data_IF_456467816573
#
_entry.id   IF_456467816573
#
_cell.length_a   1.000
_cell.length_b   1.000
_cell.length_c   1.000
_cell.angle_alpha   90.00
_cell.angle_beta   90.00
_cell.angle_gamma   90.00
#
_symmetry.space_group_name_H-M   'P 1'
#
loop_
_entity.id
_entity.type
_entity.pdbx_description
1 polymer ?
#
# COMPACT_ATOMS: atom_id res chain seq x y z
N UNK A 1 -1.63 -15.59 -10.21
CA UNK A 1 -1.96 -16.05 -9.11
C UNK A 1 -2.60 -15.39 -8.35
N UNK A 2 -2.18 -14.23 -8.07
CA UNK A 2 -3.27 -13.20 -6.77
C UNK A 2 -4.40 -12.98 -7.55
N UNK A 3 -4.02 -12.38 -8.50
CA UNK A 3 -5.79 -11.46 -9.52
C UNK A 3 -6.54 -13.42 -10.07
N UNK A 4 -6.06 -14.07 -10.39
CA UNK A 4 -6.44 -15.36 -10.50
C UNK A 4 -7.09 -16.00 -9.47
N UNK A 5 -7.32 -15.30 -7.97
CA UNK A 5 -7.68 -16.23 -6.67
C UNK A 5 -6.84 -17.30 -6.20
N UNK A 6 -5.90 -17.65 -7.19
CA UNK A 6 -5.35 -18.60 -6.22
C UNK A 6 -4.24 -18.50 -5.34
N UNK A 7 -3.69 -17.32 -4.87
CA UNK A 7 -2.81 -17.04 -3.58
C UNK A 7 -3.25 -15.82 -2.92
N UNK A 8 -3.73 -15.71 -1.49
CA UNK A 8 -3.65 -14.58 -0.92
C UNK A 8 -2.97 -13.89 -1.07
N UNK A 9 -3.46 -12.14 -0.78
CA UNK A 9 -2.76 -11.24 -1.61
C UNK A 9 -1.04 -10.83 0.14
N UNK A 10 -1.70 -11.50 1.43
CA UNK A 10 -0.99 -11.48 1.85
C UNK A 10 0.23 -12.44 2.22
N UNK A 11 0.09 -13.36 1.45
CA UNK A 11 0.78 -14.68 1.56
C UNK A 11 2.31 -14.01 0.18
N UNK A 12 1.47 -13.77 -0.99
CA UNK A 12 2.31 -12.83 -2.16
C UNK A 12 3.18 -11.64 -1.97
N UNK A 13 2.24 -11.31 -1.21
CA UNK A 13 3.26 -9.71 -0.27
C UNK A 13 4.72 -10.36 0.57
N UNK A 14 4.54 -11.58 1.26
CA UNK A 14 5.55 -12.32 2.20
C UNK A 14 6.66 -13.37 1.35
N UNK A 15 5.95 -13.61 -0.03
CA UNK A 15 7.01 -14.30 -1.02
C UNK A 15 7.79 -13.31 -1.78
N UNK A 16 6.81 -11.88 -2.03
CA UNK A 16 7.73 -10.72 -2.24
C UNK A 16 8.63 -10.33 -1.64
N UNK A 17 8.48 -9.90 -0.15
CA UNK A 17 9.27 -9.53 0.48
C UNK A 17 10.52 -10.55 0.93
N UNK A 18 10.29 -11.93 0.94
CA UNK A 18 11.17 -13.01 1.09
C UNK A 18 12.33 -12.41 -0.55
N UNK A 19 11.59 -12.91 -1.57
CA UNK A 19 12.40 -13.34 -2.90
C UNK A 19 12.72 -12.18 -3.65
N UNK A 20 12.14 -11.08 -4.01
CA UNK A 20 11.86 -9.92 -4.66
C UNK A 20 12.87 -8.48 -3.82
N UNK A 21 12.36 -8.12 -2.69
CA UNK A 21 12.55 -7.22 -1.78
C UNK A 21 14.17 -7.56 -1.48
N UNK A 22 13.88 -8.93 -0.91
CA UNK A 22 15.17 -9.44 -0.58
C UNK A 22 16.60 -9.43 -1.45
N UNK A 23 16.47 -10.02 -2.87
CA UNK A 23 17.23 -9.73 -3.68
C UNK A 23 17.66 -7.91 -4.40
N UNK A 24 16.71 -7.48 -4.08
CA UNK A 24 16.70 -5.83 -4.47
C UNK A 24 17.66 -4.91 -3.68
N UNK A 25 17.23 -5.22 -2.23
CA UNK A 25 17.93 -4.86 -0.84
C UNK A 25 19.18 -5.02 -1.00
N UNK A 26 20.16 -6.20 -1.54
CA UNK A 26 21.17 -6.42 -1.42
C UNK A 26 22.31 -5.29 -2.64
N UNK A 27 21.61 -5.10 -3.84
CA UNK A 27 22.14 -3.92 -4.37
C UNK A 27 21.86 -2.46 -4.50
N UNK A 28 20.92 -2.12 -3.65
CA UNK A 28 19.61 -1.03 -4.09
C UNK A 28 20.68 0.67 -3.15
N UNK A 29 21.32 0.09 -1.93
CA UNK A 29 21.83 0.88 -1.36
C UNK A 29 23.23 1.37 -2.32
N UNK A 30 23.52 0.84 -3.23
CA UNK A 30 24.87 0.90 -3.84
C UNK A 30 24.28 1.81 -5.18
N UNK A 31 23.15 1.64 -5.39
CA UNK A 31 22.69 2.17 -6.98
C UNK A 31 21.72 2.89 -6.19
N UNK A 32 21.58 3.74 -5.45
CA UNK A 32 20.63 4.76 -4.74
C UNK A 32 21.43 6.36 -5.48
N UNK A 33 22.43 6.31 -5.30
CA UNK A 33 23.69 7.07 -5.97
C UNK A 33 23.17 7.54 -7.19
N UNK A 34 22.73 6.48 -7.99
CA UNK A 34 22.89 6.59 -9.80
C UNK A 34 22.05 7.70 -10.33
N UNK A 35 22.18 7.81 -11.46
CA UNK A 35 21.63 9.12 -11.92
C UNK A 35 19.97 8.36 -12.57
N UNK A 36 18.90 9.25 -11.99
CA UNK A 36 17.38 8.62 -12.10
C UNK A 36 17.31 7.66 -11.38
N UNK A 37 17.53 7.07 -10.30
CA UNK A 37 17.84 6.25 -9.42
C UNK A 37 16.15 6.61 -8.39
N UNK A 38 15.75 7.72 -8.29
CA UNK A 38 14.55 7.69 -7.59
C UNK A 38 13.64 7.25 -8.71
N UNK A 39 13.31 7.88 -9.87
CA UNK A 39 12.44 7.54 -10.50
C UNK A 39 12.33 5.79 -11.13
N UNK A 40 13.39 5.39 -11.20
CA UNK A 40 12.97 4.11 -11.37
C UNK A 40 12.90 2.97 -10.04
N UNK A 41 13.61 3.34 -9.01
CA UNK A 41 12.77 2.67 -7.66
C UNK A 41 11.23 2.84 -7.62
N UNK A 42 10.85 4.06 -7.96
CA UNK A 42 9.23 4.87 -7.72
C UNK A 42 8.71 3.82 -8.77
N UNK A 43 8.98 3.89 -9.76
CA UNK A 43 8.24 3.41 -11.44
C UNK A 43 8.11 1.55 -10.78
N UNK A 44 9.44 1.07 -10.45
CA UNK A 44 9.61 -0.46 -10.06
C UNK A 44 8.08 -0.56 -8.93
N UNK A 45 8.71 -0.21 -7.87
CA UNK A 45 7.70 -0.49 -6.81
C UNK A 45 6.03 0.01 -6.98
N UNK A 46 6.00 0.97 -7.63
CA UNK A 46 4.16 1.21 -8.24
C UNK A 46 3.99 0.43 -9.46
N UNK A 47 4.92 -0.01 -10.24
CA UNK A 47 4.39 -1.53 -11.05
C UNK A 47 3.70 -2.17 -10.06
N UNK A 48 4.81 -2.94 -9.25
CA UNK A 48 4.33 -4.17 -8.35
C UNK A 48 3.55 -4.39 -7.73
N UNK A 49 3.16 -2.77 -7.06
CA UNK A 49 1.97 -2.82 -6.15
C UNK A 49 0.70 -2.45 -7.29
N UNK A 50 0.50 -2.01 -8.17
CA UNK A 50 -0.47 -2.15 -9.38
C UNK A 50 -1.03 -3.70 -9.20
N UNK A 51 0.69 -4.17 -9.95
CA UNK A 51 0.46 -5.74 -10.27
C UNK A 51 -0.52 -6.68 -8.89
N UNK A 52 0.10 -6.59 -7.67
CA UNK A 52 -0.49 -7.35 -6.57
C UNK A 52 -1.88 -6.74 -7.04
N UNK A 53 -2.70 -6.07 -7.11
CA UNK A 53 -3.89 -5.73 -6.95
C UNK A 53 -5.06 -5.73 -8.25
N UNK A 54 -4.07 -5.75 -9.21
CA UNK A 54 -5.16 -6.46 -10.87
C UNK A 54 -5.30 -5.00 -11.35
N UNK A 55 -4.53 -3.81 -11.14
CA UNK A 55 -4.66 -2.23 -11.17
C UNK A 55 -4.50 -2.08 -12.38
N UNK A 56 -5.09 -1.35 -13.38
CA UNK A 56 -4.38 -0.55 -15.01
C UNK A 56 -3.19 0.45 -14.58
N UNK A 57 -2.43 -0.12 -15.04
CA UNK A 57 -1.24 1.39 -15.55
C UNK A 57 -2.01 2.63 -15.06
N UNK A 58 -2.65 3.18 -15.87
CA UNK A 58 -3.59 4.68 -15.66
C UNK A 58 -3.80 5.13 -14.31
N UNK A 59 -3.95 4.32 -13.53
CA UNK A 59 -4.77 4.05 -12.23
C UNK A 59 -3.53 4.48 -10.91
N UNK A 60 -3.75 5.48 -10.10
CA UNK A 60 -2.93 5.76 -8.93
C UNK A 60 -2.29 4.84 -8.30
N UNK A 61 -0.47 4.80 -8.33
CA UNK A 61 0.33 4.02 -7.75
C UNK A 61 -0.21 4.51 -6.21
N UNK A 62 -0.35 5.55 -5.85
CA UNK A 62 0.07 6.00 -4.74
C UNK A 62 -1.63 5.33 -3.56
N UNK A 63 -2.78 5.18 -4.22
CA UNK A 63 -3.49 3.76 -4.11
C UNK A 63 -3.55 2.65 -3.76
N UNK A 64 -2.63 2.12 -4.97
CA UNK A 64 -2.27 0.68 -4.77
C UNK A 64 -1.12 0.64 -3.83
N UNK A 65 -0.08 1.43 -3.65
CA UNK A 65 1.01 1.38 -2.68
C UNK A 65 0.47 1.46 -1.47
N UNK A 66 -0.66 2.14 -1.30
CA UNK A 66 -1.41 2.54 0.29
C UNK A 66 -2.13 0.88 0.49
N UNK A 67 -3.18 0.65 -0.63
CA UNK A 67 -3.86 -0.75 -0.53
C UNK A 67 -2.87 -2.08 -0.24
N UNK A 68 -1.93 -2.22 -0.38
CA UNK A 68 -0.42 -3.13 -0.20
C UNK A 68 0.34 -2.64 1.35
N UNK A 69 -0.44 -1.55 1.70
CA UNK A 69 0.37 -1.34 3.05
C UNK A 69 2.06 -0.72 2.61
N UNK A 70 2.32 -0.47 1.61
CA UNK A 70 3.43 -0.55 1.65
C UNK A 70 4.00 1.72 2.06
N UNK A 71 4.51 1.16 3.01
CA UNK A 71 4.58 2.92 3.98
C UNK A 71 5.98 3.61 3.37
N UNK A 72 6.52 2.84 2.81
CA UNK A 72 7.63 3.77 1.68
C UNK A 72 7.37 3.48 0.20
N UNK A 73 7.67 4.64 -0.51
CA UNK A 73 8.21 4.30 -1.95
C UNK A 73 9.28 3.54 -2.47
N UNK A 74 9.39 3.57 -3.51
CA UNK A 74 10.58 2.41 -3.95
C UNK A 74 11.98 3.35 -3.59
N UNK A 75 12.05 4.49 -3.78
CA UNK A 75 13.27 5.36 -3.27
C UNK A 75 13.78 5.66 -1.71
N UNK A 76 12.71 6.03 -0.82
CA UNK A 76 12.41 5.82 0.40
C UNK A 76 13.18 4.59 1.11
N UNK A 77 13.04 3.31 0.64
CA UNK A 77 13.07 2.09 0.59
C UNK A 77 14.63 2.05 0.15
N UNK A 78 15.24 2.88 -1.24
CA UNK A 78 16.86 2.57 -0.73
C UNK A 78 17.26 3.97 0.03
N UNK A 79 16.49 4.64 0.52
CA UNK A 79 17.55 5.41 1.44
C UNK A 79 17.58 4.79 2.79
N UNK A 80 16.39 4.48 3.02
CA UNK A 80 16.55 3.32 4.24
C UNK A 80 17.76 2.64 4.09
N UNK A 81 18.12 1.34 2.99
CA UNK A 81 18.87 0.76 3.05
C UNK A 81 20.63 1.36 3.50
N UNK A 82 20.37 2.67 1.93
CA UNK A 82 21.90 2.92 2.01
C UNK A 82 22.29 4.05 3.73
N UNK A 83 21.30 4.34 4.59
CA UNK A 83 21.11 4.92 5.66
C UNK A 83 21.98 3.57 7.06
N UNK A 84 21.23 2.60 7.29
CA UNK A 84 21.49 1.65 7.50
C UNK A 84 22.98 1.26 7.07
N UNK A 85 23.07 0.86 5.66
CA UNK A 85 24.75 0.51 5.32
C UNK A 85 25.60 1.10 5.79
N UNK A 86 25.76 2.60 5.63
CA UNK A 86 26.23 3.65 6.32
C UNK A 86 26.66 3.38 8.08
N UNK A 87 25.32 3.67 8.35
CA UNK A 87 25.54 3.42 9.96
C UNK A 87 26.22 1.88 10.39
N UNK A 88 26.15 0.93 9.48
CA UNK A 88 27.24 -0.48 9.75
C UNK A 88 28.45 -0.15 9.06
N UNK A 89 28.90 0.76 8.59
CA UNK A 89 30.54 0.84 7.87
C UNK A 89 30.57 1.56 9.21
N UNK A 90 29.99 2.78 9.69
CA UNK A 90 30.51 3.33 10.77
C UNK A 90 31.02 2.90 12.18
N UNK A 91 30.15 1.43 12.88
CA UNK A 91 30.25 0.72 13.59
C UNK A 91 31.02 -0.54 13.51
N UNK A 92 31.98 -0.16 12.31
CA UNK A 92 32.89 -1.49 12.55
C UNK A 92 33.90 -1.41 13.07
N UNK A 93 34.23 -2.38 14.00
CA UNK A 93 36.18 -2.58 15.08
C UNK A 93 37.17 -1.49 14.25
N UNK A 94 37.81 -1.08 15.27
CA UNK A 94 38.61 0.02 14.98
C UNK A 94 39.77 -1.01 14.37
N UNK A 95 40.41 -0.46 12.87
CA UNK A 95 41.65 -1.00 12.39
C UNK A 95 40.67 -1.95 11.01
N UNK A 96 39.54 -1.97 10.90
CA UNK A 96 38.90 -2.65 10.00
C UNK A 96 38.93 -1.81 8.16
N UNK A 97 39.35 -2.72 7.58
CA UNK A 97 39.59 -1.92 6.19
C UNK A 97 38.65 -1.50 5.21
N UNK A 98 37.23 -1.90 5.41
CA UNK A 98 36.09 -1.60 4.82
C UNK A 98 35.69 -0.33 5.71
N UNK A 99 35.63 0.01 6.94
CA UNK A 99 35.42 1.09 8.07
C UNK A 99 36.85 2.43 7.90
N UNK A 100 37.87 1.75 7.38
CA UNK A 100 38.82 3.12 6.92
C UNK A 100 38.90 3.55 5.97
N UNK A 101 38.65 2.39 4.51
CA UNK A 101 38.46 3.14 3.77
C UNK A 101 37.09 4.26 3.35
N UNK A 102 35.66 3.79 4.10
CA UNK A 102 34.61 4.68 3.90
C UNK A 102 35.13 5.65 4.91
N UNK A 103 35.55 5.43 5.85
CA UNK A 103 36.02 7.09 6.77
C UNK A 103 36.69 7.86 5.91
N UNK A 104 37.60 7.68 4.65
CA UNK A 104 39.02 8.30 3.93
C UNK A 104 37.79 8.57 2.76
N UNK A 105 36.77 7.92 2.11
CA UNK A 105 35.99 8.54 1.48
C UNK A 105 34.91 9.72 1.78
N UNK A 106 34.77 9.77 2.78
CA UNK A 106 33.33 10.62 3.47
C UNK A 106 34.14 12.24 3.27
N UNK A 107 35.04 12.16 2.38
CA UNK A 107 35.53 13.56 2.80
C UNK A 107 34.92 14.66 1.44
N UNK A 108 34.50 15.62 1.77
CA UNK A 108 33.52 16.57 1.51
C UNK A 108 33.98 16.71 -0.54
N UNK A 109 33.04 16.54 -1.76
CA UNK A 109 33.65 16.67 -2.58
C UNK A 109 34.21 15.29 -3.15
N UNK A 110 34.41 15.06 -2.94
CA UNK A 110 35.35 13.46 -3.06
C UNK A 110 34.50 12.71 -4.70
N UNK A 111 33.80 13.15 -4.63
CA UNK A 111 32.71 12.28 -5.54
C UNK A 111 32.43 11.35 -5.31
N UNK A 112 33.08 10.61 -3.83
CA UNK A 112 32.84 8.93 -3.84
C UNK A 112 31.49 8.48 -3.69
N UNK A 113 31.26 7.69 -3.68
CA UNK A 113 29.96 6.85 -3.26
C UNK A 113 29.45 7.26 -1.57
N UNK A 114 30.53 7.99 -0.51
CA UNK A 114 30.46 8.04 0.68
C UNK A 114 30.12 9.44 0.66
N UNK A 115 30.23 10.23 0.04
CA UNK A 115 29.98 11.91 0.03
C UNK A 115 28.60 11.47 -0.99
N UNK A 116 28.36 10.87 -1.96
CA UNK A 116 27.26 11.36 -2.93
C UNK A 116 26.17 10.94 -1.83
N UNK A 117 26.01 9.58 -1.39
CA UNK A 117 24.76 9.25 -0.34
C UNK A 117 25.13 9.87 0.97
N UNK A 118 25.81 10.74 1.64
CA UNK A 118 25.85 11.55 2.32
C UNK A 118 25.12 12.89 2.07
N UNK A 119 24.59 13.21 0.52
CA UNK A 119 24.17 14.15 0.09
C UNK A 119 22.37 14.00 0.24
N UNK A 120 22.51 12.61 -0.30
CA UNK A 120 20.98 11.76 -0.23
C UNK A 120 20.43 12.13 1.07
N UNK A 121 21.20 11.96 2.33
CA UNK A 121 21.01 11.42 3.41
C UNK A 121 20.24 13.18 3.94
N UNK A 122 21.01 13.96 3.19
CA UNK A 122 20.89 15.94 3.87
C UNK A 122 19.74 15.94 3.54
N UNK A 123 19.54 15.65 2.02
CA UNK A 123 18.28 15.98 0.79
C UNK A 123 17.28 15.84 1.50
N UNK A 124 17.18 14.41 2.09
CA UNK A 124 16.13 13.94 2.81
C UNK A 124 15.70 14.18 4.16
N UNK A 125 16.57 15.23 4.59
CA UNK A 125 16.70 15.14 6.17
C UNK A 125 16.90 14.24 7.16
N UNK A 126 17.50 13.30 6.67
CA UNK A 126 17.92 12.05 7.55
C UNK A 126 19.40 12.67 8.41
N UNK A 127 19.74 12.74 9.54
CA UNK A 127 20.51 12.46 10.21
C UNK A 127 22.24 11.19 9.45
N UNK A 128 22.67 11.80 9.58
CA UNK A 128 24.44 10.09 9.31
C UNK A 128 24.60 10.14 10.39
N UNK A 129 24.32 8.41 10.72
CA UNK A 129 24.80 7.88 11.86
C UNK A 129 25.78 8.51 12.74
N UNK A 130 26.90 9.02 12.84
CA UNK A 130 27.79 9.65 13.94
C UNK A 130 27.46 10.86 14.52
N UNK A 131 25.99 11.52 13.65
CA UNK A 131 25.39 12.57 13.73
C UNK A 131 24.44 12.69 14.44
N UNK A 132 23.67 11.25 14.77
CA UNK A 132 22.13 11.33 15.31
C UNK A 132 22.54 11.00 16.83
N UNK A 133 22.11 12.50 17.50
CA UNK A 133 22.24 12.33 19.31
C UNK A 133 21.04 11.93 19.85
N UNK A 134 19.57 11.34 18.83
CA UNK A 134 18.69 11.19 19.79
C UNK A 134 18.03 9.70 19.92
N UNK A 135 19.53 9.23 19.77
CA UNK A 135 18.93 7.23 20.29
C UNK A 135 20.29 7.12 20.98
N UNK A 136 19.83 5.51 21.31
CA UNK A 136 20.70 4.82 21.89
C UNK A 136 21.94 4.37 21.83
N UNK A 137 22.72 4.85 20.23
CA UNK A 137 23.39 4.55 19.31
C UNK A 137 23.72 3.31 19.02
N UNK A 138 22.63 2.44 18.72
CA UNK A 138 22.40 1.09 18.25
C UNK A 138 22.07 1.13 17.08
N UNK A 139 22.55 0.12 16.27
CA UNK A 139 22.19 -0.13 14.79
C UNK A 139 20.47 0.06 14.57
N UNK A 140 19.75 -0.99 15.56
CA UNK A 140 18.50 -1.31 15.13
C UNK A 140 17.50 -0.03 15.35
N UNK A 141 17.94 0.90 16.76
CA UNK A 141 17.54 2.09 16.82
C UNK A 141 17.52 3.15 16.11
N UNK A 142 18.49 3.23 15.08
CA UNK A 142 19.08 4.08 14.05
C UNK A 142 17.98 3.63 12.51
N UNK A 143 18.51 2.40 12.52
CA UNK A 143 17.41 1.89 11.35
C UNK A 143 15.53 2.02 11.58
N UNK A 144 15.30 1.87 12.71
CA UNK A 144 13.86 2.32 12.94
C UNK A 144 13.58 4.13 12.88
N UNK A 145 14.46 4.42 13.72
CA UNK A 145 14.20 6.35 13.44
C UNK A 145 14.53 6.73 12.09
N UNK A 146 14.86 6.00 11.17
CA UNK A 146 15.30 6.37 9.46
C UNK A 146 13.43 6.10 9.27
N UNK A 147 13.62 4.93 9.56
CA UNK A 147 12.35 4.20 8.71
C UNK A 147 11.15 5.33 9.50
N UNK A 148 11.03 5.50 10.52
CA UNK A 148 10.34 6.59 10.96
C UNK A 148 9.87 7.88 10.56
N UNK A 149 11.38 8.36 10.36
CA UNK A 149 11.13 9.57 9.57
C UNK A 149 10.78 9.67 7.88
N UNK A 150 11.22 8.12 7.35
CA UNK A 150 11.25 8.09 5.52
C UNK A 150 9.37 8.14 5.84
N UNK A 151 8.88 6.96 6.54
CA UNK A 151 7.56 6.67 6.32
C UNK A 151 6.61 7.96 6.54
N UNK A 152 6.88 9.25 7.45
CA UNK A 152 6.07 10.80 7.61
C UNK A 152 6.38 10.93 6.70
N UNK A 153 7.24 11.08 5.58
CA UNK A 153 7.65 12.56 4.64
C UNK A 153 6.49 11.55 3.81
N UNK A 154 6.69 9.92 3.40
CA UNK A 154 6.00 9.40 2.27
C UNK A 154 4.47 9.37 2.72
N UNK A 155 4.20 9.32 3.85
CA UNK A 155 2.90 9.35 4.00
C UNK A 155 2.67 11.07 3.80
N UNK A 156 2.77 11.90 3.66
CA UNK A 156 2.19 13.21 3.52
C UNK A 156 2.46 13.95 2.06
N UNK A 157 3.29 12.91 1.32
CA UNK A 157 3.27 12.89 -0.34
C UNK A 157 1.95 12.20 -1.40
N UNK A 158 1.86 10.88 0.07
CA UNK A 158 1.31 9.80 -0.31
C UNK A 158 -0.64 10.94 -0.25
N UNK A 159 -0.47 11.30 1.20
CA UNK A 159 -1.99 12.15 0.53
C UNK A 159 -2.29 12.95 0.05
N UNK A 160 -1.01 13.72 -0.15
CA UNK A 160 -1.56 14.67 -1.39
C UNK A 160 -1.60 14.28 -2.91
N UNK A 161 -0.90 13.01 -3.28
CA UNK A 161 -1.22 12.53 -4.45
C UNK A 161 -2.29 11.69 -4.41
N UNK A 162 -2.92 10.96 -3.51
CA UNK A 162 -4.38 10.52 -3.46
C UNK A 162 -5.50 11.48 -3.22
N UNK A 163 -5.00 12.60 -2.66
CA UNK A 163 -6.58 14.14 -2.82
C UNK A 163 -6.76 14.52 -3.99
N UNK A 164 -5.40 14.72 -4.62
CA UNK A 164 -5.27 15.03 -6.05
C UNK A 164 -5.79 14.34 -7.09
N UNK A 165 -6.12 13.16 -6.94
CA UNK A 165 -6.88 12.34 -8.05
C UNK A 165 -8.15 12.70 -8.58
N UNK A 166 -8.41 12.66 -9.98
CA UNK A 166 -9.41 12.82 -11.20
C UNK A 166 -11.18 12.32 -10.95
N UNK A 167 -10.88 11.03 -9.82
CA UNK A 167 -11.61 10.22 -9.59
C UNK A 167 -12.09 10.34 -8.21
N UNK A 168 -13.18 10.68 -7.29
CA UNK A 168 -12.71 10.62 -5.96
C UNK A 168 -12.77 9.35 -5.28
N UNK A 169 -11.81 8.69 -5.14
CA UNK A 169 -11.50 7.16 -4.51
C UNK A 169 -12.64 7.43 -3.72
N UNK A 170 -13.53 6.40 -3.50
CA UNK A 170 -14.54 6.28 -2.26
C UNK A 170 -13.38 6.16 -0.87
N UNK A 171 -12.63 5.50 -0.85
CA UNK A 171 -11.36 5.15 0.54
C UNK A 171 -11.13 6.24 1.04
N UNK A 172 -10.85 7.83 0.01
CA UNK A 172 -10.29 8.62 0.52
C UNK A 172 -11.48 9.68 1.54
N UNK A 173 -12.86 9.08 1.79
CA UNK A 173 -13.92 9.64 2.70
C UNK A 173 -14.11 8.80 3.58
N UNK A 174 -13.36 7.53 3.64
CA UNK A 174 -13.30 6.56 4.53
C UNK A 174 -12.16 6.50 5.26
N UNK A 175 -10.85 6.62 5.06
CA UNK A 175 -9.86 6.85 5.55
C UNK A 175 -8.71 7.72 5.64
N UNK A 176 -7.93 7.69 6.75
CA UNK A 176 -7.27 9.39 6.41
C UNK A 176 -5.75 8.47 6.49
N UNK A 177 -5.09 7.09 6.09
CA UNK A 177 -4.25 6.17 6.08
C UNK A 177 -4.46 5.38 5.23
N UNK A 178 -3.45 4.84 5.03
CA UNK A 178 -2.99 3.58 3.94
C UNK A 178 -3.56 2.56 4.80
N UNK A 179 -4.16 1.34 3.90
CA UNK A 179 -4.89 0.11 4.54
C UNK A 179 -3.73 -0.46 5.69
N UNK A 180 -4.43 -0.81 6.62
CA UNK A 180 -3.27 -1.58 8.00
C UNK A 180 -2.66 -2.76 7.30
N UNK A 181 -1.45 -3.09 7.55
CA UNK A 181 -0.19 -4.22 7.04
C UNK A 181 -1.24 -5.43 7.20
N UNK A 182 -1.59 -6.13 5.85
CA UNK A 182 -2.05 -7.05 5.58
C UNK A 182 -1.06 -8.45 6.49
N UNK A 183 -0.12 -8.38 6.76
CA UNK A 183 1.22 -9.28 6.32
C UNK A 183 0.89 -9.85 7.71
N UNK A 184 0.99 -9.05 8.97
CA UNK A 184 1.39 -9.23 10.22
C UNK A 184 -0.04 -10.25 10.96
N UNK A 185 -1.03 -9.14 10.69
CA UNK A 185 -2.56 -9.67 11.06
C UNK A 185 -3.13 -10.71 10.07
N UNK A 186 -3.30 -10.88 9.31
CA UNK A 186 -4.41 -12.06 8.78
C UNK A 186 -3.57 -13.25 8.87
N UNK A 187 -2.21 -13.27 9.09
CA UNK A 187 -2.09 -14.53 9.24
C UNK A 187 -1.82 -15.15 10.66
N UNK A 188 -1.78 -13.59 11.08
CA UNK A 188 -2.07 -14.12 12.92
C UNK A 188 -3.67 -14.31 13.01
N UNK A 189 -4.61 -13.92 12.84
CA UNK A 189 -5.76 -14.02 13.30
C UNK A 189 -6.71 -15.27 12.77
N UNK A 190 -5.41 -16.66 12.53
CA UNK A 190 -6.17 -17.70 12.35
C UNK A 190 -7.85 -17.55 10.63
N UNK A 191 -7.82 -16.79 10.50
CA UNK A 191 -8.38 -16.22 8.72
C UNK A 191 -8.67 -17.52 8.29
N UNK A 192 -9.85 -18.22 7.61
CA UNK A 192 -10.42 -19.12 6.42
C UNK A 192 -9.12 -19.30 5.39
N UNK A 193 -8.85 -20.13 4.73
CA UNK A 193 -8.19 -19.55 3.33
C UNK A 193 -9.44 -18.88 2.35
N UNK A 194 -10.68 -19.37 1.86
CA UNK A 194 -11.56 -18.44 1.58
C UNK A 194 -11.61 -16.76 1.65
N UNK A 195 -11.31 -16.82 2.91
CA UNK A 195 -11.69 -15.34 3.85
C UNK A 195 -9.76 -14.36 3.06
N UNK A 196 -8.82 -15.25 3.45
CA UNK A 196 -7.67 -14.55 2.88
C UNK A 196 -7.34 -14.47 1.72
N UNK A 197 -7.95 -15.57 0.46
CA UNK A 197 -8.25 -15.45 -0.91
C UNK A 197 -9.04 -13.78 -0.83
N UNK A 198 -10.34 -13.59 -0.20
CA UNK A 198 -11.45 -12.45 -0.57
C UNK A 198 -10.65 -11.30 -0.49
N UNK A 199 -10.01 -11.19 0.48
CA UNK A 199 -9.33 -9.78 0.91
C UNK A 199 -9.11 -9.39 0.01
N UNK A 200 -8.13 -9.66 -1.02
CA UNK A 200 -7.51 -8.62 -2.71
C UNK A 200 -9.05 -7.84 -2.89
N UNK A 201 -10.17 -8.71 -2.46
CA UNK A 201 -11.77 -7.79 -3.48
C UNK A 201 -11.94 -6.30 -2.69
N UNK A 202 -11.72 -6.67 -1.13
CA UNK A 202 -11.73 -5.40 -0.15
C UNK A 202 -10.96 -4.21 -1.06
N UNK A 203 -9.48 -4.79 -0.97
CA UNK A 203 -8.30 -4.07 -1.03
C UNK A 203 -8.68 -3.46 -2.57
N UNK A 204 -8.97 -4.15 -3.54
CA UNK A 204 -9.79 -3.74 -4.85
C UNK A 204 -10.48 -2.55 -4.68
N UNK A 205 -11.63 -3.22 -4.04
CA UNK A 205 -12.92 -2.43 -4.08
C UNK A 205 -12.53 -0.97 -3.38
N UNK A 206 -11.75 -0.89 -2.66
CA UNK A 206 -11.27 0.40 -1.50
C UNK A 206 -10.41 1.47 -2.23
N UNK A 207 -9.44 0.48 -3.17
CA UNK A 207 -8.61 1.24 -4.26
C UNK A 207 -9.67 2.03 -5.37
N UNK A 208 -10.95 1.52 -5.51
CA UNK A 208 -11.81 2.02 -6.62
C UNK A 208 -11.77 1.13 -7.93
N UNK A 209 -11.11 -0.18 -8.23
CA UNK A 209 -10.65 -1.34 -8.95
C UNK A 209 -11.90 -2.06 -9.56
N UNK A 210 -13.11 -1.82 -8.45
CA UNK A 210 -14.14 -2.75 -8.77
C UNK A 210 -15.73 -1.78 -9.59
N UNK A 211 -16.02 -1.66 -10.46
CA UNK A 211 -16.88 -0.59 -11.49
C UNK A 211 -18.03 -0.99 -11.05
N UNK A 212 -19.03 -0.40 -10.37
CA UNK A 212 -20.20 -0.94 -9.92
C UNK A 212 -21.21 -0.35 -10.09
N UNK A 213 -21.35 0.74 -11.68
CA UNK A 213 -22.02 1.28 -11.87
C UNK A 213 -21.56 1.60 -13.92
N UNK A 214 -23.00 1.96 -14.40
CA UNK A 214 -22.68 1.97 -15.75
C UNK A 214 -23.34 3.16 -16.19
N UNK A 215 -23.02 3.48 -17.61
CA UNK A 215 -24.74 4.24 -18.50
C UNK A 215 -24.51 3.69 -19.38
N UNK A 216 -26.30 3.11 -19.90
CA UNK A 216 -26.19 2.37 -21.23
C UNK A 216 -25.39 1.28 -21.71
N UNK A 217 -25.21 0.94 -20.01
CA UNK A 217 -24.40 -0.61 -20.09
C UNK A 217 -22.83 -0.60 -20.44
N UNK A 218 -22.26 1.14 -20.66
CA UNK A 218 -20.84 0.62 -21.00
C UNK A 218 -20.41 1.25 -19.52
N UNK A 219 -18.92 1.00 -19.58
CA UNK A 219 -18.11 1.18 -18.56
C UNK A 219 -17.65 2.87 -18.43
N UNK A 220 -18.22 3.81 -17.58
CA UNK A 220 -18.04 4.97 -17.02
C UNK A 220 -17.69 5.54 -16.04
N UNK A 221 -16.50 6.23 -15.78
CA UNK A 221 -16.54 6.55 -14.46
C UNK A 221 -16.16 8.36 -14.21
N UNK A 222 -16.47 8.94 -15.39
CA UNK A 222 -16.40 10.41 -15.86
C UNK A 222 -17.71 11.00 -14.55
N UNK A 223 -18.56 10.77 -15.39
CA UNK A 223 -20.00 11.25 -14.75
C UNK A 223 -20.32 10.85 -12.78
N UNK A 224 -20.31 11.35 -12.63
CA UNK A 224 -21.33 11.31 -10.79
C UNK A 224 -22.62 10.57 -10.56
N UNK A 225 -23.70 10.44 -11.71
CA UNK A 225 -24.63 10.22 -11.62
C UNK A 225 -24.54 8.85 -12.99
N UNK A 226 -24.88 7.18 -12.25
CA UNK A 226 -24.38 5.97 -12.89
C UNK A 226 -25.70 4.89 -12.69
N UNK A 227 -25.97 4.38 -12.99
CA UNK A 227 -27.32 3.32 -13.35
C UNK A 227 -26.42 1.91 -11.86
N UNK A 228 -26.60 1.59 -11.11
CA UNK A 228 -26.02 0.72 -10.26
C UNK A 228 -26.17 -1.07 -11.29
N UNK A 229 -24.89 -1.36 -11.13
CA UNK A 229 -25.26 -3.04 -12.18
C UNK A 229 -25.70 -4.03 -11.38
N UNK A 230 -26.16 -3.73 -9.97
CA UNK A 230 -27.25 -4.96 -9.54
C UNK A 230 -28.65 -4.88 -9.48
N UNK A 231 -29.40 -3.14 -9.23
CA UNK A 231 -30.41 -3.21 -9.83
C UNK A 231 -30.79 -1.92 -11.09
N UNK A 232 -29.89 -1.61 -11.45
CA UNK A 232 -30.21 -0.29 -12.56
C UNK A 232 -30.81 1.05 -12.34
N UNK A 233 -30.57 1.24 -10.68
CA UNK A 233 -30.90 2.49 -9.86
C UNK A 233 -30.41 3.54 -10.55
N UNK A 234 -30.25 4.53 -10.72
CA UNK A 234 -29.79 6.10 -11.00
C UNK A 234 -28.72 5.90 -9.81
N UNK A 235 -27.74 6.11 -9.44
CA UNK A 235 -26.76 6.44 -7.73
C UNK A 235 -25.79 7.47 -8.35
N UNK A 236 -25.39 8.03 -7.41
CA UNK A 236 -24.30 9.04 -7.02
C UNK A 236 -23.39 8.32 -6.39
N UNK A 237 -23.26 7.51 -5.83
CA UNK A 237 -22.15 6.52 -5.35
C UNK A 237 -22.76 5.42 -5.18
N UNK A 238 -21.91 4.35 -6.44
CA UNK A 238 -22.50 3.09 -6.26
C UNK A 238 -21.57 2.00 -5.93
N UNK A 239 -20.51 2.40 -5.02
CA UNK A 239 -19.83 1.55 -4.45
C UNK A 239 -20.98 2.01 -2.91
N UNK A 240 -21.00 2.80 -2.24
CA UNK A 240 -21.97 3.23 -0.65
C UNK A 240 -23.49 2.13 -1.32
N UNK A 241 -24.20 3.05 -2.48
CA UNK A 241 -24.97 2.30 -2.89
C UNK A 241 -25.14 0.57 -2.29
N UNK A 242 -24.03 -0.36 -3.48
CA UNK A 242 -23.77 -1.59 -3.34
C UNK A 242 -23.31 -1.96 -1.86
N UNK A 243 -23.08 -1.19 -1.13
CA UNK A 243 -22.74 -2.22 0.15
C UNK A 243 -23.67 -1.46 1.06
N UNK A 244 -24.63 -0.73 0.97
CA UNK A 244 -25.29 -0.72 2.05
C UNK A 244 -26.83 -0.38 1.69
N UNK A 245 -27.19 -0.27 0.16
CA UNK A 245 -28.65 -0.07 -0.17
C UNK A 245 -28.82 -1.28 -1.27
N UNK A 246 -28.25 -1.48 -2.20
CA UNK A 246 -28.83 -2.29 -3.32
C UNK A 246 -29.62 -3.53 -2.99
N UNK A 247 -31.00 -3.66 -3.21
CA UNK A 247 -31.49 -5.12 -2.72
C UNK A 247 -31.08 -6.24 -3.47
N UNK A 248 -29.96 -6.46 -4.63
CA UNK A 248 -29.45 -7.74 -5.22
C UNK A 248 -28.23 -8.03 -4.18
N UNK A 249 -27.77 -7.56 -3.14
CA UNK A 249 -26.86 -7.99 -2.37
C UNK A 249 -27.54 -7.74 -0.52
N UNK A 250 -28.62 -7.61 -0.35
CA UNK A 250 -29.43 -7.51 0.96
C UNK A 250 -29.20 -8.74 1.58
N UNK A 251 -29.46 -9.96 0.47
CA UNK A 251 -29.26 -11.52 1.40
C UNK A 251 -28.07 -11.26 2.19
N UNK A 252 -27.28 -11.20 0.98
CA UNK A 252 -25.48 -11.35 2.04
C UNK A 252 -25.30 -10.43 3.07
N UNK A 253 -25.49 -8.99 2.95
CA UNK A 253 -25.94 -7.47 4.24
C UNK A 253 -26.34 -8.49 4.96
N UNK A 254 -27.42 -9.16 5.64
CA UNK A 254 -28.44 -9.57 6.17
C UNK A 254 -27.54 -10.71 7.05
N UNK A 255 -26.24 -10.64 6.68
CA UNK A 255 -25.39 -11.94 7.40
C UNK A 255 -24.66 -10.78 8.24
N UNK A 256 -24.55 -9.87 8.28
CA UNK A 256 -24.12 -8.91 9.28
C UNK A 256 -24.71 -8.64 10.18
N UNK A 257 -23.80 -8.64 11.50
CA UNK A 257 -24.19 -8.75 12.79
C UNK A 257 -25.34 -7.74 12.87
N UNK A 258 -26.51 -7.69 14.07
CA UNK A 258 -27.76 -6.78 14.64
C UNK A 258 -26.41 -5.60 14.88
N UNK A 259 -26.96 -4.90 14.68
CA UNK A 259 -26.05 -3.14 15.25
C UNK A 259 -25.04 -2.56 13.93
N UNK A 260 -25.13 -3.33 12.86
CA UNK A 260 -25.11 -2.52 11.72
C UNK A 260 -25.94 -1.99 10.78
N UNK A 261 -26.54 -2.03 11.51
CA UNK A 261 -28.44 -1.45 10.75
C UNK A 261 -28.04 0.25 10.66
N UNK A 262 -27.07 0.70 10.52
CA UNK A 262 -27.01 2.38 10.11
C UNK A 262 -27.88 2.72 9.54
N UNK A 263 -28.88 4.02 9.55
CA UNK A 263 -29.71 4.66 8.63
C UNK A 263 -28.86 5.34 7.78
N UNK A 264 -27.32 5.46 7.98
CA UNK A 264 -26.39 5.61 7.38
C UNK A 264 -25.88 5.28 5.98
N UNK A 265 -25.84 5.15 5.10
CA UNK A 265 -25.56 4.17 4.00
C UNK A 265 -23.74 4.20 3.82
N UNK A 266 -23.59 5.53 4.00
CA UNK A 266 -21.91 5.84 3.85
C UNK A 266 -21.33 5.32 5.01
N UNK A 267 -21.86 4.98 6.32
CA UNK A 267 -21.49 4.61 8.07
C UNK A 267 -20.97 3.28 7.88
N UNK A 268 -22.45 2.56 7.20
CA UNK A 268 -22.22 1.08 7.05
C UNK A 268 -20.88 0.57 6.02
N UNK A 269 -20.97 1.15 4.72
CA UNK A 269 -20.09 1.05 3.60
C UNK A 269 -18.58 1.12 4.30
N UNK A 270 -18.59 2.15 5.33
CA UNK A 270 -16.79 2.53 6.08
C UNK A 270 -16.65 0.93 6.59
N UNK A 271 -18.00 0.66 7.24
CA UNK A 271 -17.77 -0.42 8.48
C UNK A 271 -17.31 -1.71 7.94
N UNK A 272 -17.78 -1.66 6.82
CA UNK A 272 -17.77 -2.73 5.98
C UNK A 272 -16.07 -2.54 5.01
N UNK A 273 -15.69 -2.07 4.30
CA UNK A 273 -14.47 -1.67 3.86
C UNK A 273 -13.24 -1.77 4.88
N UNK A 274 -13.56 -1.19 6.20
CA UNK A 274 -12.58 -0.71 6.96
C UNK A 274 -12.42 -1.61 8.00
N UNK A 275 -13.32 -2.95 8.11
CA UNK A 275 -13.62 -3.95 9.67
C UNK A 275 -12.08 -4.14 9.37
N UNK A 276 -11.43 -4.24 11.02
CA UNK A 276 -10.27 -5.14 11.41
C UNK A 276 -10.40 -6.40 10.77
N UNK A 277 -8.87 -7.63 10.56
CA UNK A 277 -9.23 -8.13 10.23
C UNK A 277 -9.51 -9.44 11.52
N UNK A 278 -8.83 -8.70 12.65
CA UNK A 278 -9.11 -9.61 13.87
C UNK A 278 -10.84 -9.37 14.63
N UNK A 279 -11.77 -8.82 13.80
CA UNK A 279 -12.76 -8.66 14.27
C UNK A 279 -13.56 -10.05 13.84
N UNK A 280 -14.36 -10.92 14.43
CA UNK A 280 -15.33 -11.83 13.89
C UNK A 280 -16.27 -11.64 12.72
N UNK A 281 -16.36 -9.82 12.47
CA UNK A 281 -17.46 -10.16 11.18
C UNK A 281 -16.53 -9.70 9.78
N UNK A 282 -15.33 -9.84 10.33
CA UNK A 282 -14.24 -9.66 9.18
C UNK A 282 -14.48 -10.35 7.68
N UNK A 283 -14.71 -12.12 8.25
CA UNK A 283 -15.09 -13.01 7.34
C UNK A 283 -16.72 -13.12 6.71
N UNK A 284 -17.96 -12.45 6.85
CA UNK A 284 -18.83 -12.13 6.43
C UNK A 284 -18.39 -10.43 5.73
N UNK A 285 -18.13 -9.66 6.19
CA UNK A 285 -17.72 -8.53 5.29
C UNK A 285 -16.55 -8.95 3.79
N UNK A 286 -15.56 -9.72 4.18
CA UNK A 286 -15.41 -10.14 2.68
C UNK A 286 -16.32 -11.12 1.70
N UNK A 287 -17.02 -11.81 2.19
CA UNK A 287 -17.44 -12.34 1.96
C UNK A 287 -18.44 -12.19 0.68
N UNK A 288 -19.41 -10.68 1.32
CA UNK A 288 -19.83 -9.76 0.85
C UNK A 288 -19.46 -9.24 -0.53
N UNK A 289 -18.06 -8.40 -0.24
CA UNK A 289 -17.80 -7.92 -0.75
C UNK A 289 -17.01 -8.97 -2.09
N UNK A 290 -16.48 -10.09 -1.77
CA UNK A 290 -16.00 -10.95 -3.07
C UNK A 290 -17.46 -10.98 -4.00
N UNK A 291 -19.16 -11.11 -3.37
CA UNK A 291 -20.15 -11.53 -3.79
C UNK A 291 -20.34 -10.47 -4.78
N UNK A 292 -19.83 -9.23 -4.64
CA UNK A 292 -20.38 -7.91 -5.29
C UNK A 292 -19.19 -7.95 -6.57
N UNK A 293 -17.69 -8.13 -6.25
CA UNK A 293 -16.85 -8.14 -7.49
C UNK A 293 -16.80 -9.19 -8.27
N UNK A 294 -17.72 -10.48 -7.75
CA UNK A 294 -17.95 -11.33 -9.00
C UNK A 294 -18.92 -10.64 -9.75
N UNK A 295 -19.83 -10.44 -9.14
CA UNK A 295 -21.47 -10.26 -10.11
C UNK A 295 -20.72 -8.94 -10.62
N UNK A 296 -19.96 -8.05 -10.16
CA UNK A 296 -19.38 -6.92 -11.32
C UNK A 296 -18.55 -7.20 -12.35
N UNK A 297 -17.95 -8.57 -12.17
CA UNK A 297 -17.05 -9.18 -12.95
C UNK A 297 -17.54 -9.52 -14.52
N UNK A 298 -18.75 -10.77 -13.90
CA UNK A 298 -19.79 -11.23 -14.76
C UNK A 298 -20.62 -10.15 -15.83
N UNK A 299 -20.70 -9.18 -14.84
CA UNK A 299 -21.67 -7.92 -15.83
C UNK A 299 -20.65 -7.49 -17.08
N UNK A 300 -19.95 -7.44 -16.68
CA UNK A 300 -18.88 -6.68 -17.86
C UNK A 300 -18.08 -7.73 -19.04
N UNK A 301 -18.22 -8.95 -18.59
CA UNK A 301 -17.66 -10.14 -19.47
C UNK A 301 -18.95 -10.27 -20.44
N UNK A 302 -20.71 -10.16 -20.04
CA UNK A 302 -21.55 -10.33 -20.62
C UNK A 302 -21.61 -9.32 -21.84
#
# INVERSE_FOLDING_TARGET
MVQAGQLPLAVALDLFEAKVEGSVRFARWLLVIAPNAQRAYNEAYENWARAFLGSPAWRSAAIARGEVSWKLDGFHRAILDMAVRRAKLWTLPPGDLHGLIFQAACRPGSGSWADRSLQILKDANVPDFPCWDTGDGTLPSYAKYVQCLLEKACLLEWRQAVSTHVSPIPYLDLSSCPSPNPRCILLACGLSWPTLLGHVSMCRMRAGLVDLGHIEHRRSQANKIRCCLGCNQRVRAALIHALAVCPRWQPERSLLPYGWDTNEPLALASAVLLVSPSDPVFSVCVALVVKIARDAAQFWTE
#
